data_IF_482038541046
#
_entry.id   IF_482038541046
#
_cell.length_a   1.000
_cell.length_b   1.000
_cell.length_c   1.000
_cell.angle_alpha   90.00
_cell.angle_beta   90.00
_cell.angle_gamma   90.00
#
_symmetry.space_group_name_H-M   'P 1'
#
loop_
_entity.id
_entity.type
_entity.pdbx_description
1 polymer ?
#
# COMPACT_ATOMS: atom_id res chain seq x y z
N UNK A 1 -4.70 -10.53 -4.47
CA UNK A 1 -5.41 -9.02 -4.84
C UNK A 1 -4.69 -8.80 -6.11
N UNK A 2 -5.09 -8.12 -7.50
CA UNK A 2 -4.61 -8.01 -8.57
C UNK A 2 -4.13 -6.47 -8.46
N UNK A 3 -3.21 -5.64 -9.76
CA UNK A 3 -2.27 -4.89 -9.79
C UNK A 3 -3.61 -3.91 -9.83
N UNK A 4 -4.31 -3.98 -10.67
CA UNK A 4 -5.31 -2.87 -10.83
C UNK A 4 -6.15 -2.25 -9.32
N UNK A 5 -6.70 -3.44 -8.76
CA UNK A 5 -6.97 -3.25 -7.13
C UNK A 5 -6.28 -2.41 -6.45
N UNK A 6 -5.04 -3.01 -6.60
CA UNK A 6 -3.66 -2.77 -5.64
C UNK A 6 -3.31 -1.26 -5.74
N UNK A 7 -3.55 -1.04 -7.07
CA UNK A 7 -3.23 0.28 -7.44
C UNK A 7 -4.47 1.33 -6.74
N UNK A 8 -5.82 1.16 -7.23
CA UNK A 8 -6.63 2.14 -6.76
C UNK A 8 -6.66 2.07 -5.27
N UNK A 9 -6.50 1.04 -4.56
CA UNK A 9 -6.46 0.83 -3.14
C UNK A 9 -5.16 2.47 -2.47
N UNK A 10 -4.35 2.34 -3.03
CA UNK A 10 -2.88 3.30 -2.82
C UNK A 10 -3.48 4.47 -3.24
N UNK A 11 -4.13 5.00 -4.61
CA UNK A 11 -4.58 5.85 -5.13
C UNK A 11 -5.97 6.64 -4.10
N UNK A 12 -6.99 5.94 -3.73
CA UNK A 12 -8.12 6.32 -2.55
C UNK A 12 -7.06 6.92 -1.47
N UNK A 13 -5.87 6.34 -1.04
CA UNK A 13 -5.66 6.88 0.06
C UNK A 13 -4.19 8.05 0.16
N UNK A 14 -3.82 8.33 -1.35
CA UNK A 14 -2.89 9.83 -1.41
C UNK A 14 -2.03 9.29 -2.44
N UNK A 15 -1.70 8.09 -2.56
CA UNK A 15 -1.09 7.75 -3.20
C UNK A 15 -0.62 7.58 -4.82
N UNK A 16 0.02 7.67 -5.45
CA UNK A 16 0.01 7.88 -6.94
C UNK A 16 1.25 7.13 -6.98
N UNK A 17 1.27 5.71 -7.33
CA UNK A 17 2.31 4.76 -6.81
C UNK A 17 2.23 4.53 -8.70
N UNK A 18 1.87 4.72 -9.83
CA UNK A 18 2.92 4.89 -11.18
C UNK A 18 3.75 6.22 -10.93
N UNK A 19 3.30 7.03 -10.14
CA UNK A 19 4.94 8.61 -10.31
C UNK A 19 6.13 7.80 -9.55
N UNK A 20 5.92 6.71 -8.53
CA UNK A 20 6.87 6.51 -7.72
C UNK A 20 8.32 5.75 -8.04
N UNK A 21 8.99 5.29 -7.56
CA UNK A 21 9.88 4.66 -7.59
C UNK A 21 9.86 3.43 -6.40
N UNK A 22 10.63 2.21 -6.31
CA UNK A 22 10.26 1.28 -5.31
C UNK A 22 10.40 2.02 -3.97
N UNK A 23 11.44 3.08 -4.01
CA UNK A 23 12.14 3.20 -2.45
C UNK A 23 11.05 4.39 -2.19
N UNK A 24 10.66 5.06 -2.90
CA UNK A 24 9.77 6.35 -2.82
C UNK A 24 8.50 5.79 -2.08
N UNK A 25 8.07 4.96 -2.94
CA UNK A 25 6.37 3.85 -2.39
C UNK A 25 6.60 2.90 -1.54
N UNK A 26 7.94 2.42 -0.61
CA UNK A 26 8.04 2.01 0.45
C UNK A 26 7.84 2.98 1.45
N UNK A 27 8.79 4.11 1.16
CA UNK A 27 8.00 5.57 2.48
C UNK A 27 6.63 5.93 2.12
N UNK A 28 6.17 5.99 1.60
CA UNK A 28 4.52 5.82 1.09
C UNK A 28 3.70 5.13 2.49
N UNK A 29 4.30 3.33 2.06
CA UNK A 29 3.53 2.60 2.63
C UNK A 29 4.20 3.06 3.99
N UNK A 30 5.39 2.83 4.54
CA UNK A 30 5.60 3.20 5.69
C UNK A 30 4.62 4.54 6.81
N UNK A 31 4.12 5.58 6.02
CA UNK A 31 3.59 6.49 6.59
C UNK A 31 2.39 5.75 6.77
N UNK A 32 1.48 5.50 5.86
CA UNK A 32 0.19 4.91 5.90
C UNK A 32 0.47 4.14 7.00
N UNK A 33 1.03 2.60 6.99
CA UNK A 33 0.80 1.87 8.12
C UNK A 33 1.02 2.60 9.21
N UNK A 34 1.94 3.71 9.99
CA UNK A 34 2.02 4.36 10.69
C UNK A 34 0.69 5.03 11.26
N UNK A 35 -0.35 5.44 9.93
CA UNK A 35 -2.05 6.51 10.38
C UNK A 35 -2.43 4.77 11.06
N UNK A 36 -2.48 3.96 9.96
CA UNK A 36 -4.06 2.84 10.02
C UNK A 36 -3.13 1.67 11.30
N UNK A 37 -2.59 1.64 11.61
CA UNK A 37 -1.70 0.42 12.69
C UNK A 37 -2.70 -0.07 13.53
N UNK A 38 -3.19 -0.99 13.35
CA UNK A 38 -4.05 -1.73 14.44
C UNK A 38 -4.22 -1.79 16.22
N UNK A 39 -3.02 -1.32 16.59
CA UNK A 39 -2.72 -0.95 17.68
C UNK A 39 -3.26 0.35 18.06
N UNK A 40 -3.97 0.97 17.38
CA UNK A 40 -4.49 2.27 17.90
C UNK A 40 -6.08 2.02 18.13
N UNK A 41 -6.60 0.66 18.44
CA UNK A 41 -7.80 0.46 18.98
C UNK A 41 -8.97 0.09 18.12
N UNK A 42 -8.28 0.68 16.24
CA UNK A 42 -9.15 0.76 15.21
C UNK A 42 -9.53 -0.51 14.86
N UNK A 43 -10.60 -1.31 15.19
CA UNK A 43 -11.07 -2.28 14.07
C UNK A 43 -11.07 -2.18 12.70
N UNK A 44 -11.24 -0.86 11.94
CA UNK A 44 -11.64 -0.50 10.92
C UNK A 44 -10.29 -0.56 10.43
N UNK A 45 -9.37 0.59 10.96
CA UNK A 45 -7.97 0.01 10.79
C UNK A 45 -7.45 -1.29 10.54
N UNK A 46 -7.78 -2.69 11.18
CA UNK A 46 -6.92 -3.62 11.09
C UNK A 46 -7.52 -4.04 9.43
N UNK A 47 -8.26 -4.14 9.39
CA UNK A 47 -9.32 -4.67 7.98
C UNK A 47 -8.76 -3.72 6.73
N UNK A 48 -8.21 -2.36 6.87
CA UNK A 48 -7.60 -2.04 5.96
C UNK A 48 -6.21 -2.13 6.04
N UNK A 49 -5.38 -2.10 6.74
CA UNK A 49 -4.13 -2.47 7.38
C UNK A 49 -3.85 -4.01 6.43
N UNK A 50 -4.46 -5.04 6.89
CA UNK A 50 -4.41 -6.14 5.59
C UNK A 50 -4.62 -6.09 4.14
N UNK A 51 -5.62 -5.34 3.74
CA UNK A 51 -5.60 -5.01 2.58
C UNK A 51 -4.28 -4.13 2.21
N UNK A 52 -4.02 -3.11 2.84
CA UNK A 52 -2.38 -2.13 2.51
C UNK A 52 -1.43 -3.53 2.24
N UNK A 53 -1.30 -4.06 2.84
CA UNK A 53 -0.71 -5.16 2.91
C UNK A 53 -0.26 -6.14 1.78
N UNK A 54 -1.71 -6.49 1.39
CA UNK A 54 -1.72 -7.41 0.34
C UNK A 54 -1.96 -6.63 -1.17
N UNK A 55 -2.05 -5.29 -1.03
CA UNK A 55 -1.88 -4.55 -2.32
C UNK A 55 -0.35 -4.18 -2.32
N UNK A 56 0.55 -4.18 -1.51
CA UNK A 56 2.03 -3.26 -1.00
C UNK A 56 2.59 -4.93 -1.45
N UNK A 57 2.17 -6.14 -1.78
CA UNK A 57 2.74 -7.26 -1.91
C UNK A 57 2.64 -7.55 -3.59
N UNK A 58 1.17 -7.36 -3.74
CA UNK A 58 1.28 -6.94 -5.11
C UNK A 58 1.84 -6.14 -6.20
N UNK A 59 2.00 -4.77 -5.44
CA UNK A 59 3.18 -3.95 -6.34
C UNK A 59 4.39 -3.89 -6.26
N UNK A 60 4.97 -4.06 -5.39
CA UNK A 60 6.07 -4.54 -4.87
C UNK A 60 6.89 -5.33 -6.30
N UNK A 61 5.72 -6.40 -6.69
CA UNK A 61 6.05 -8.00 -7.23
C UNK A 61 6.21 -7.38 -8.94
N UNK A 62 5.52 -6.50 -9.04
CA UNK A 62 5.15 -5.46 -10.33
C UNK A 62 6.32 -4.76 -10.47
N UNK A 63 7.30 -3.83 -9.21
CA UNK A 63 8.48 -3.37 -9.38
C UNK A 63 9.63 -4.12 -9.61
N UNK A 64 9.61 -5.36 -9.19
CA UNK A 64 10.35 -6.11 -9.50
C UNK A 64 10.42 -6.86 -11.22
N UNK A 65 9.12 -6.77 -11.88
CA UNK A 65 8.98 -7.43 -12.89
C UNK A 65 9.84 -6.08 -14.15
N UNK A 66 9.72 -4.55 -13.54
CA UNK A 66 10.20 -3.87 -14.54
C UNK A 66 12.08 -3.68 -14.89
N UNK A 67 12.31 -4.41 -13.86
CA UNK A 67 13.82 -4.77 -14.11
C UNK A 67 14.08 -5.98 -14.75
#
# INVERSE_FOLDING_TARGET
MDLTDALTLFKRLGVNVPSLSAKEFSLAYYRLAKRYHPDHGNNAGHNLMANINAARATILKAFRRRN
#
